data_IF_205046454592
#
_entry.id   IF_205046454592
#
_cell.length_a   1.000
_cell.length_b   1.000
_cell.length_c   1.000
_cell.angle_alpha   90.00
_cell.angle_beta   90.00
_cell.angle_gamma   90.00
#
_symmetry.space_group_name_H-M   'P 1'
#
loop_
_entity.id
_entity.type
_entity.pdbx_description
1 polymer ?
#
# COMPACT_ATOMS: atom_id res chain seq x y z
N UNK A 1 -3.92 0.98 -21.80
CA UNK A 1 -2.86 0.98 -20.88
C UNK A 1 -2.77 0.24 -19.32
N UNK A 2 -2.26 -0.86 -18.96
CA UNK A 2 -1.81 -1.33 -17.96
C UNK A 2 -1.29 -0.11 -16.34
N UNK A 3 -2.13 0.12 -15.64
CA UNK A 3 -1.44 0.92 -14.97
C UNK A 3 -0.74 0.07 -13.97
N UNK A 4 0.05 0.48 -12.85
CA UNK A 4 0.62 -0.22 -11.69
C UNK A 4 0.15 0.13 -10.99
N UNK A 5 -0.60 -1.03 -10.27
CA UNK A 5 -0.79 -0.99 -8.21
C UNK A 5 0.10 -1.09 -7.63
N UNK A 6 -0.43 0.17 -6.80
CA UNK A 6 0.87 0.58 -5.90
C UNK A 6 0.14 0.93 -4.26
N UNK A 7 1.05 -0.31 -3.56
CA UNK A 7 0.40 0.03 -1.81
C UNK A 7 1.51 0.64 -0.83
N UNK A 8 1.46 1.80 -0.38
CA UNK A 8 1.71 2.40 0.32
C UNK A 8 1.57 2.79 2.16
N UNK A 9 2.43 1.35 2.96
CA UNK A 9 2.12 2.04 4.16
C UNK A 9 2.22 2.85 5.00
N UNK A 10 1.89 3.48 6.03
CA UNK A 10 2.27 4.77 6.52
C UNK A 10 1.98 5.77 5.57
N UNK A 11 0.80 5.83 5.32
CA UNK A 11 0.27 7.02 4.46
C UNK A 11 -0.87 8.01 4.47
N UNK A 12 -0.39 8.52 6.13
CA UNK A 12 -2.05 9.24 6.40
C UNK A 12 -1.20 10.58 6.52
N UNK A 13 -0.10 10.47 6.68
CA UNK A 13 1.01 11.92 6.78
C UNK A 13 2.45 11.70 6.17
N UNK A 14 2.80 12.69 6.13
CA UNK A 14 4.63 13.21 6.09
C UNK A 14 5.12 12.32 4.28
N UNK A 15 6.10 11.70 4.62
CA UNK A 15 6.43 11.06 3.28
C UNK A 15 5.50 10.16 2.71
N UNK A 16 5.09 9.60 3.71
CA UNK A 16 3.83 8.08 3.04
C UNK A 16 2.77 8.67 2.31
N UNK A 17 2.40 10.11 2.94
CA UNK A 17 1.35 10.36 2.39
C UNK A 17 1.92 10.93 0.74
N UNK A 18 2.59 11.85 0.97
CA UNK A 18 3.37 12.72 -0.56
C UNK A 18 3.26 11.50 -1.53
N UNK A 19 3.79 10.60 -1.14
CA UNK A 19 4.30 9.63 -1.86
C UNK A 19 2.99 9.11 -2.79
N UNK A 20 2.00 8.66 -1.85
CA UNK A 20 0.81 8.00 -2.11
C UNK A 20 -0.23 9.32 -3.08
N UNK A 21 -0.10 10.26 -2.86
CA UNK A 21 -0.51 11.03 -3.60
C UNK A 21 -0.02 11.45 -4.78
N UNK A 22 1.27 11.57 -4.69
CA UNK A 22 2.12 11.74 -6.07
C UNK A 22 2.15 10.60 -7.13
N UNK A 23 1.85 9.43 -7.03
CA UNK A 23 1.73 8.89 -7.84
C UNK A 23 0.17 8.65 -8.56
N UNK A 24 -0.72 8.93 -7.58
CA UNK A 24 -1.85 9.18 -8.02
C UNK A 24 -1.95 9.81 -9.05
N UNK A 25 -1.23 10.84 -8.63
CA UNK A 25 -1.71 11.99 -9.92
C UNK A 25 -0.85 11.96 -11.03
N UNK A 26 -0.22 10.97 -10.53
CA UNK A 26 0.62 10.47 -12.27
C UNK A 26 -0.28 9.40 -12.93
N UNK A 27 -1.63 8.83 -12.21
CA UNK A 27 -2.63 7.71 -12.75
C UNK A 27 -2.26 6.53 -12.27
N UNK A 28 -1.52 6.15 -11.35
CA UNK A 28 -1.10 4.58 -10.78
C UNK A 28 -2.60 4.87 -10.06
N UNK A 29 -2.67 3.45 -9.81
CA UNK A 29 -3.82 2.69 -8.20
C UNK A 29 -2.92 2.97 -7.32
N UNK A 30 -3.34 3.62 -6.66
CA UNK A 30 -3.12 4.08 -4.71
C UNK A 30 -3.39 3.34 -3.87
N UNK A 31 -3.49 2.41 -3.49
CA UNK A 31 -3.46 2.34 -1.59
C UNK A 31 -2.79 3.00 -0.93
N UNK A 32 -3.18 3.04 -0.08
CA UNK A 32 -2.12 3.98 1.32
C UNK A 32 -3.24 3.45 2.49
N UNK A 33 -2.34 3.04 3.03
CA UNK A 33 -2.80 2.60 4.35
C UNK A 33 -2.33 3.02 5.82
N UNK A 34 -2.79 3.40 7.05
CA UNK A 34 -2.27 3.77 8.09
C UNK A 34 -3.12 2.90 9.45
N UNK A 35 -2.02 2.48 10.41
CA UNK A 35 -3.18 1.86 11.59
C UNK A 35 -4.45 2.66 12.39
N UNK A 36 -4.69 4.24 11.73
CA UNK A 36 -6.20 5.03 12.62
C UNK A 36 -6.43 4.91 11.35
N UNK A 37 -7.59 5.46 11.30
CA UNK A 37 -8.59 5.71 10.51
C UNK A 37 -8.10 7.19 9.90
N UNK A 38 -8.16 7.41 8.31
CA UNK A 38 -7.59 8.76 7.85
C UNK A 38 -8.38 8.85 6.46
N UNK A 39 -7.80 9.90 5.75
CA UNK A 39 -8.80 10.68 3.99
C UNK A 39 -7.43 10.91 3.72
N UNK A 40 -7.80 10.92 2.76
CA UNK A 40 -6.89 11.75 1.47
C UNK A 40 -8.06 13.15 1.32
N UNK A 41 -7.53 13.80 1.28
CA UNK A 41 -8.37 15.09 0.96
C UNK A 41 -8.32 15.63 -0.33
N UNK A 42 -7.20 14.65 -1.06
CA UNK A 42 -6.84 14.99 -2.85
C UNK A 42 -8.37 14.33 -3.28
N UNK A 43 -9.01 14.54 -4.06
CA UNK A 43 -10.40 14.05 -4.66
C UNK A 43 -9.87 13.33 -5.89
N UNK A 44 -9.24 11.86 -5.63
CA UNK A 44 -8.27 10.95 -6.89
C UNK A 44 -9.27 9.92 -6.88
N UNK A 45 -10.12 8.90 -7.29
CA UNK A 45 -10.78 8.04 -7.77
C UNK A 45 -9.46 7.06 -7.64
N UNK A 46 -8.76 6.70 -8.10
CA UNK A 46 -7.41 5.98 -8.29
C UNK A 46 -6.72 6.09 -6.46
N UNK A 47 -6.74 6.79 -5.40
CA UNK A 47 -6.06 6.55 -3.93
C UNK A 47 -7.06 6.51 -3.42
N UNK A 48 -6.64 5.46 -2.80
CA UNK A 48 -7.73 4.84 -1.73
C UNK A 48 -7.11 4.48 -0.74
N UNK A 49 -7.90 4.68 0.82
CA UNK A 49 -7.38 4.61 1.91
C UNK A 49 -8.11 3.54 2.79
N UNK A 50 -6.54 2.97 3.57
CA UNK A 50 -7.26 1.78 4.55
C UNK A 50 -6.44 1.80 5.26
N UNK A 51 -7.68 1.29 6.77
CA UNK A 51 -7.20 1.42 7.76
C UNK A 51 -6.40 -0.67 7.95
N UNK A 52 -5.34 -0.27 8.14
CA UNK A 52 -4.45 -1.53 8.20
C UNK A 52 -3.62 -1.63 9.23
N UNK A 53 -3.01 -2.02 10.14
CA UNK A 53 -1.80 -2.48 10.75
C UNK A 53 -1.17 -3.88 10.61
N UNK A 54 -0.06 -3.39 9.45
CA UNK A 54 1.08 -4.01 9.06
C UNK A 54 1.80 -5.09 10.38
N UNK A 55 1.04 -4.42 11.56
CA UNK A 55 1.96 -6.03 12.43
C UNK A 55 1.26 -6.63 12.61
N UNK A 56 0.42 -6.46 12.30
CA UNK A 56 -1.11 -7.69 12.45
C UNK A 56 -0.84 -8.70 11.36
N UNK A 57 -0.22 -10.02 11.24
CA UNK A 57 -0.77 -10.96 9.93
C UNK A 57 -1.64 -11.24 9.32
N UNK A 58 -2.86 -11.79 10.00
CA UNK A 58 -3.94 -11.61 9.64
C UNK A 58 -4.65 -10.77 8.64
N UNK A 59 -4.51 -9.56 9.42
CA UNK A 59 -5.09 -8.46 8.73
C UNK A 59 -4.29 -7.79 7.34
N UNK A 60 -3.25 -8.17 7.09
CA UNK A 60 -2.33 -7.91 6.19
C UNK A 60 -3.08 -8.75 4.93
N UNK A 61 -2.98 -10.20 5.66
CA UNK A 61 -3.44 -11.56 4.49
C UNK A 61 -5.00 -11.04 4.01
N UNK A 62 -5.86 -10.79 5.02
CA UNK A 62 -6.94 -10.23 4.56
C UNK A 62 -7.65 -9.38 3.88
N UNK A 63 -6.24 -8.18 3.95
CA UNK A 63 -6.70 -6.75 2.99
C UNK A 63 -5.69 -7.26 1.67
N UNK A 64 -4.63 -8.28 1.16
CA UNK A 64 -4.84 -8.64 -0.02
C UNK A 64 -6.00 -9.10 -0.39
N UNK A 65 -5.91 -10.54 0.04
CA UNK A 65 -7.03 -11.31 -0.62
C UNK A 65 -7.90 -9.95 -0.86
N UNK A 66 -8.59 -9.24 0.10
CA UNK A 66 -9.51 -8.48 -0.80
C UNK A 66 -9.28 -7.83 -2.26
N UNK A 67 -7.79 -6.94 -1.93
CA UNK A 67 -7.37 -6.24 -3.05
C UNK A 67 -7.29 -7.31 -4.13
N UNK A 68 -6.64 -8.52 -4.41
CA UNK A 68 -7.03 -9.31 -4.86
C UNK A 68 -8.41 -9.92 -5.49
N UNK A 69 -9.18 -9.57 -4.79
CA UNK A 69 -10.37 -10.09 -5.61
C UNK A 69 -11.06 -8.45 -6.36
N UNK A 70 -10.68 -7.33 -6.22
CA UNK A 70 -11.13 -6.33 -7.23
C UNK A 70 -10.01 -5.66 -7.72
N UNK A 71 -8.74 -6.87 -8.35
CA UNK A 71 -8.10 -6.10 -9.27
C UNK A 71 -7.51 -5.42 -8.96
N UNK A 72 -6.44 -5.47 -7.78
CA UNK A 72 -6.02 -3.90 -6.72
C UNK A 72 -5.02 -4.75 -6.60
N UNK A 73 -4.89 -5.83 -6.57
CA UNK A 73 -3.17 -6.24 -5.73
C UNK A 73 -2.23 -5.72 -6.59
N UNK A 74 -1.14 -5.40 -5.58
CA UNK A 74 0.04 -4.45 -5.81
C UNK A 74 0.96 -5.18 -6.64
N UNK A 75 1.45 -4.19 -7.49
CA UNK A 75 3.15 -4.44 -8.22
C UNK A 75 4.21 -4.10 -7.84
N UNK A 76 3.79 -2.89 -7.09
CA UNK A 76 5.00 -2.31 -6.13
C UNK A 76 4.61 -1.84 -5.02
N UNK A 77 5.51 -2.61 -3.75
CA UNK A 77 5.16 -1.99 -2.49
C UNK A 77 6.05 -0.65 -2.06
N UNK A 78 5.39 -0.17 -1.46
CA UNK A 78 6.22 1.11 -0.88
C UNK A 78 6.41 1.03 0.97
N UNK A 79 7.14 0.19 1.52
CA UNK A 79 6.88 -0.10 2.94
C UNK A 79 7.41 1.33 3.85
N UNK A 80 6.46 2.38 4.39
CA UNK A 80 7.35 3.69 4.70
C UNK A 80 6.68 3.36 6.23
N UNK A 81 5.71 2.48 6.43
CA UNK A 81 5.61 1.93 8.34
C UNK A 81 6.86 1.97 8.84
N UNK A 82 7.75 0.95 8.36
CA UNK A 82 8.49 0.98 9.21
C UNK A 82 9.15 1.20 10.47
N UNK A 83 9.48 1.17 11.65
CA UNK A 83 10.36 1.31 12.52
C UNK A 83 11.68 2.67 12.25
N UNK A 84 12.22 1.54 11.48
CA UNK A 84 13.74 2.56 11.34
C UNK A 84 13.31 3.49 10.33
N UNK A 85 14.25 4.45 9.90
CA UNK A 85 14.32 5.54 8.71
C UNK A 85 13.94 4.48 7.46
N UNK A 86 15.08 3.23 7.53
CA UNK A 86 14.97 3.18 5.72
C UNK A 86 13.56 2.32 5.06
N UNK A 87 13.32 3.43 4.09
CA UNK A 87 12.09 2.48 3.21
C UNK A 87 12.36 1.53 2.48
N UNK A 88 11.32 0.35 2.57
CA UNK A 88 11.33 -0.55 1.33
C UNK A 88 10.41 -0.21 0.36
N UNK A 89 11.75 -0.23 -0.88
CA UNK A 89 10.68 -0.50 -2.20
C UNK A 89 10.79 -1.28 -3.20
N UNK A 90 9.95 -2.12 -2.97
CA UNK A 90 9.93 -3.67 -3.72
C UNK A 90 8.87 -3.68 -4.93
N UNK A 91 9.32 -4.56 -6.32
CA UNK A 91 8.42 -4.93 -6.93
C UNK A 91 8.39 -5.94 -7.31
N UNK A 92 7.37 -6.16 -7.51
CA UNK A 92 6.56 -7.70 -6.92
C UNK A 92 5.77 -8.29 -8.19
N UNK A 93 5.96 -9.61 -8.75
CA UNK A 93 4.88 -10.53 -9.39
C UNK A 93 3.83 -11.03 -8.79
N UNK A 94 2.62 -11.30 -8.91
CA UNK A 94 1.25 -11.92 -8.07
C UNK A 94 1.78 -13.05 -6.87
N UNK A 95 2.90 -13.82 -7.35
CA UNK A 95 2.57 -14.91 -6.58
C UNK A 95 4.16 -14.96 -5.60
N UNK A 96 4.52 -13.40 -5.65
CA UNK A 96 5.40 -13.01 -4.89
C UNK A 96 4.98 -12.53 -3.44
N UNK A 97 3.43 -12.38 -3.38
CA UNK A 97 2.68 -11.45 -2.18
C UNK A 97 2.87 -12.68 -0.96
N UNK A 98 2.88 -13.81 -0.55
CA UNK A 98 2.21 -14.55 0.22
C UNK A 98 4.34 -14.49 0.63
N UNK A 99 5.06 -14.56 0.14
CA UNK A 99 6.65 -14.65 0.73
C UNK A 99 6.95 -13.36 1.22
N UNK A 100 6.39 -12.50 0.50
CA UNK A 100 6.82 -10.57 1.39
C UNK A 100 6.13 -10.73 2.48
N UNK A 101 4.87 -11.15 2.55
CA UNK A 101 4.00 -10.87 3.92
C UNK A 101 4.82 -11.46 5.17
N UNK A 102 5.25 -13.01 4.63
CA UNK A 102 6.00 -14.13 5.23
C UNK A 102 7.23 -13.14 6.37
N UNK A 103 8.05 -12.55 5.26
CA UNK A 103 9.54 -12.15 5.83
C UNK A 103 9.37 -10.22 5.62
N UNK A 104 9.04 -9.45 5.14
CA UNK A 104 9.08 -8.28 5.51
C UNK A 104 7.62 -7.40 6.03
N UNK A 105 6.89 -7.67 6.56
CA UNK A 105 5.51 -7.75 6.72
C UNK A 105 4.94 -7.95 8.17
N UNK A 106 5.76 -9.05 8.64
CA UNK A 106 5.42 -9.35 10.18
C UNK A 106 6.49 -8.48 11.39
#
# INVERSE_FOLDING_TARGET
MNKENIFVSGASRGIGRDIAVSFAKKGFNVVGTSRNDFIFNENLKNLTPIKLDITNRKDVQDCFEKLKQIDLLPNILINNAGITSDQLFIRMKDDDWDRVIETNLT
#
